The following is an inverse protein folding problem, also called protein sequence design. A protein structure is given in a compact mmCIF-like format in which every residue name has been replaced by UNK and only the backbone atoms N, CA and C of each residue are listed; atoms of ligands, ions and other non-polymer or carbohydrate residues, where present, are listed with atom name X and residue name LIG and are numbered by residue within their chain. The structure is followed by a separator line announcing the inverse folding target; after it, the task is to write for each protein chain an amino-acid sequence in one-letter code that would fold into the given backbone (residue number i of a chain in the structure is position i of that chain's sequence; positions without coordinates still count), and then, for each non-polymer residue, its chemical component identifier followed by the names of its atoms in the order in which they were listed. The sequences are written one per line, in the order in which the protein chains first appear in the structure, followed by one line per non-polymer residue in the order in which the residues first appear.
data_IF_207692507999
#
_entry.id   IF_207692507999
#
_cell.length_a   1.000
_cell.length_b   1.000
_cell.length_c   1.000
_cell.angle_alpha   90.00
_cell.angle_beta   90.00
_cell.angle_gamma   90.00
#
_symmetry.space_group_name_H-M   'P 1'
#
loop_
_entity.id
_entity.type
_entity.pdbx_description
1 polymer ?
#
# COMPACT_ATOMS: atom_id res chain seq x y z
N UNK A 1 -15.21 -9.81 26.32
CA UNK A 1 -15.90 -9.14 25.98
C UNK A 1 -16.05 -7.07 26.60
N UNK A 2 -15.68 -6.42 25.63
CA UNK A 2 -15.38 -4.97 26.42
C UNK A 2 -16.57 -4.71 25.18
N UNK A 3 -17.93 -4.21 25.80
CA UNK A 3 -18.45 -3.00 25.06
C UNK A 3 -17.90 -1.74 25.36
N UNK A 4 -17.62 -1.16 24.49
CA UNK A 4 -17.48 0.54 24.14
C UNK A 4 -18.48 0.69 23.50
N UNK A 5 -19.53 1.37 24.26
CA UNK A 5 -20.71 2.62 23.57
C UNK A 5 -20.20 3.58 24.88
N UNK A 6 -19.25 4.27 24.51
CA UNK A 6 -19.07 6.01 24.61
C UNK A 6 -19.62 6.87 24.18
N UNK A 7 -20.75 7.15 23.24
CA UNK A 7 -21.19 8.45 23.01
C UNK A 7 -20.76 9.47 24.03
N UNK A 8 -19.69 10.15 24.12
CA UNK A 8 -19.06 11.55 24.42
C UNK A 8 -18.14 11.91 23.76
N UNK A 9 -17.89 12.85 22.77
CA UNK A 9 -16.94 13.18 22.51
C UNK A 9 -16.74 14.79 21.47
N UNK A 10 -17.25 15.89 21.55
CA UNK A 10 -17.41 16.87 20.78
C UNK A 10 -17.34 16.66 19.65
N UNK A 11 -18.91 16.96 18.95
CA UNK A 11 -18.45 16.57 17.66
C UNK A 11 -18.44 17.88 16.64
N UNK A 12 -17.56 18.30 16.47
CA UNK A 12 -16.75 19.00 15.70
C UNK A 12 -16.90 18.67 14.02
N UNK A 13 -17.50 19.42 13.09
CA UNK A 13 -17.73 19.10 11.71
C UNK A 13 -16.21 18.04 11.40
N UNK A 14 -16.94 17.52 10.45
CA UNK A 14 -15.41 16.62 10.00
C UNK A 14 -15.25 17.27 8.48
N UNK A 15 -13.61 17.11 7.69
CA UNK A 15 -13.94 17.64 7.03
C UNK A 15 -13.08 16.68 5.70
N UNK A 16 -13.98 15.89 5.08
CA UNK A 16 -13.12 14.85 4.29
C UNK A 16 -12.39 14.68 3.00
N UNK A 17 -11.36 14.16 3.25
CA UNK A 17 -10.24 14.51 2.16
C UNK A 17 -9.56 13.53 1.46
N UNK A 18 -9.78 13.27 0.08
CA UNK A 18 -9.85 12.02 -1.19
C UNK A 18 -7.76 12.36 -1.42
N UNK A 19 -7.23 11.21 -0.52
CA UNK A 19 -5.25 11.40 -0.99
C UNK A 19 -5.15 12.18 -2.22
N UNK A 20 -5.76 11.58 -3.34
CA UNK A 20 -5.00 11.16 -4.52
C UNK A 20 -5.90 13.00 -4.98
N UNK A 21 -6.65 13.64 -4.46
CA UNK A 21 -6.87 15.47 -4.89
C UNK A 21 -6.53 16.20 -4.15
N UNK A 22 -5.50 16.17 -3.16
CA UNK A 22 -4.63 16.91 -2.05
C UNK A 22 -3.78 16.58 -2.14
N UNK A 23 -2.97 17.91 -2.42
CA UNK A 23 -1.32 18.17 -2.54
C UNK A 23 -0.76 18.14 -1.31
N UNK A 24 -1.20 17.95 -0.17
CA UNK A 24 -0.51 17.75 1.07
C UNK A 24 -0.41 16.59 1.52
N UNK A 25 -0.84 15.89 1.00
CA UNK A 25 -1.33 13.96 1.71
C UNK A 25 -0.12 13.47 0.24
N UNK A 26 0.45 12.89 0.53
CA UNK A 26 1.97 12.13 -0.18
C UNK A 26 1.25 10.75 -0.43
N UNK A 27 1.03 10.53 -1.72
CA UNK A 27 0.82 9.11 -1.87
C UNK A 27 1.97 7.89 -1.97
N UNK A 28 2.08 6.93 -1.86
CA UNK A 28 3.69 6.22 -2.25
C UNK A 28 3.17 4.26 -2.30
N UNK A 29 3.64 4.33 -3.23
CA UNK A 29 3.91 2.85 -3.42
C UNK A 29 2.93 2.66 -4.59
N UNK A 30 2.39 3.30 -5.57
CA UNK A 30 1.59 3.13 -6.23
C UNK A 30 2.17 3.56 -7.48
N UNK A 31 2.93 3.37 -8.54
CA UNK A 31 3.86 4.38 -9.38
C UNK A 31 2.81 4.86 -10.81
N UNK A 32 2.27 4.18 -11.09
CA UNK A 32 1.35 4.63 -12.16
C UNK A 32 -0.06 5.52 -11.82
N UNK A 33 -0.36 5.83 -10.29
CA UNK A 33 -1.48 6.76 -10.11
C UNK A 33 -1.94 7.67 -10.44
N UNK A 34 -0.55 8.68 -11.06
CA UNK A 34 -1.29 9.90 -11.89
C UNK A 34 -1.29 9.72 -13.33
N UNK A 35 -1.31 8.69 -13.80
CA UNK A 35 -1.78 8.52 -14.99
C UNK A 35 -2.98 7.61 -14.94
N UNK A 36 -3.06 6.62 -14.34
CA UNK A 36 -4.50 5.67 -14.11
C UNK A 36 -5.77 6.52 -13.43
N UNK A 37 -5.00 7.12 -12.51
CA UNK A 37 -6.17 7.31 -11.59
C UNK A 37 -6.54 6.69 -9.98
N UNK A 38 -6.12 5.45 -10.77
CA UNK A 38 -6.51 4.15 -9.66
C UNK A 38 -6.03 3.49 -8.50
N UNK A 39 -5.59 3.65 -7.45
CA UNK A 39 -5.15 2.28 -6.35
C UNK A 39 -4.54 1.02 -7.02
N UNK A 40 -4.25 0.86 -8.10
CA UNK A 40 -3.37 -0.56 -8.80
C UNK A 40 -2.28 -0.17 -9.16
N UNK A 41 -1.56 -1.75 -8.71
CA UNK A 41 0.07 -2.32 -8.73
C UNK A 41 0.48 -2.22 -10.50
N UNK A 42 -0.46 -2.31 -11.06
CA UNK A 42 0.01 -2.63 -12.84
C UNK A 42 -0.57 -1.49 -13.51
N UNK A 43 0.17 -0.73 -14.49
CA UNK A 43 -0.84 0.33 -15.25
C UNK A 43 -1.92 -0.43 -16.05
N UNK A 44 -2.88 0.53 -16.30
CA UNK A 44 -4.11 -0.07 -17.13
C UNK A 44 -3.68 -0.48 -18.28
N UNK A 45 -2.48 0.65 -19.00
CA UNK A 45 -2.25 0.41 -20.26
C UNK A 45 -1.82 -1.41 -20.66
N UNK A 46 -1.43 -2.10 -19.60
CA UNK A 46 -1.31 -3.10 -19.69
C UNK A 46 -1.60 -4.77 -19.43
N UNK A 47 -3.00 -4.44 -18.70
CA UNK A 47 -3.91 -4.98 -18.95
C UNK A 47 -4.06 -6.40 -19.75
N UNK A 48 -4.22 -5.67 -21.35
CA UNK A 48 -4.73 -6.97 -22.29
C UNK A 48 -3.23 -7.13 -22.57
N UNK A 49 -1.81 -6.81 -22.08
CA UNK A 49 -0.90 -8.05 -21.94
C UNK A 49 -0.71 -8.73 -21.25
N UNK A 50 -0.64 -8.56 -20.00
CA UNK A 50 -0.95 -9.49 -18.27
C UNK A 50 -2.43 -10.60 -18.46
N UNK A 51 -3.39 -10.05 -19.16
CA UNK A 51 -4.38 -10.92 -19.39
C UNK A 51 -4.16 -11.87 -20.27
N UNK A 52 -3.25 -11.87 -21.61
CA UNK A 52 -2.71 -13.00 -22.03
C UNK A 52 -1.98 -13.67 -21.48
N UNK A 53 -0.94 -13.12 -20.99
CA UNK A 53 0.66 -14.24 -20.44
C UNK A 53 0.38 -14.77 -19.20
N UNK A 54 -0.26 -13.66 -17.78
CA UNK A 54 -0.68 -14.19 -16.40
C UNK A 54 -1.59 -13.58 -15.86
N UNK A 55 -2.86 -14.00 -16.41
CA UNK A 55 -4.00 -13.35 -15.77
C UNK A 55 -4.21 -13.22 -14.19
N UNK A 56 -4.07 -13.95 -13.85
CA UNK A 56 -4.01 -13.82 -12.26
C UNK A 56 -2.85 -12.92 -11.72
N UNK A 57 -1.68 -12.58 -12.07
CA UNK A 57 -1.78 -11.16 -11.85
C UNK A 57 -1.87 -10.07 -12.18
N UNK A 58 -2.80 -9.84 -13.08
CA UNK A 58 -4.02 -9.04 -13.53
C UNK A 58 -5.08 -8.35 -12.23
N UNK A 59 -5.72 -9.92 -11.52
CA UNK A 59 -6.24 -9.09 -10.55
C UNK A 59 -5.81 -9.70 -9.22
N UNK A 60 -4.17 -9.59 -9.03
CA UNK A 60 -3.48 -9.39 -7.80
C UNK A 60 -2.91 -7.99 -7.84
N UNK A 61 -2.94 -7.62 -9.14
CA UNK A 61 -2.75 -6.03 -9.38
C UNK A 61 -3.58 -4.73 -8.56
N UNK A 62 -5.00 -5.15 -8.29
CA UNK A 62 -5.97 -4.39 -7.95
C UNK A 62 -5.97 -4.13 -6.38
N UNK A 63 -4.38 -4.84 -6.31
CA UNK A 63 -4.63 -5.49 -4.94
C UNK A 63 -3.86 -4.08 -3.96
N UNK A 64 -3.93 -3.98 -3.10
CA UNK A 64 -2.81 -2.57 -2.66
C UNK A 64 -2.17 -2.56 -1.76
N UNK A 65 -1.19 -3.77 -1.87
CA UNK A 65 -0.33 -3.93 -0.71
C UNK A 65 1.15 -2.99 -1.31
N UNK A 66 1.71 -2.54 -0.19
CA UNK A 66 2.80 -0.99 -0.61
C UNK A 66 2.23 -0.08 -0.41
N UNK A 67 0.71 0.29 -0.49
CA UNK A 67 0.43 1.48 -0.78
C UNK A 67 0.19 2.14 0.29
N UNK A 68 0.77 3.72 0.96
CA UNK A 68 0.53 4.31 2.09
C UNK A 68 0.08 5.94 1.44
N UNK A 69 -0.35 6.51 2.39
CA UNK A 69 -0.46 7.89 2.67
C UNK A 69 0.16 8.50 3.96
N UNK A 70 1.03 9.94 3.56
CA UNK A 70 1.62 10.19 4.48
C UNK A 70 0.86 11.86 4.52
N UNK A 71 0.77 12.28 5.46
CA UNK A 71 0.89 14.14 6.01
C UNK A 71 1.15 13.76 7.19
N UNK A 72 0.67 15.79 7.56
CA UNK A 72 1.49 16.09 9.34
C UNK A 72 -0.27 16.57 9.12
N UNK A 73 -0.32 16.64 10.60
CA UNK A 73 -1.84 17.53 11.14
C UNK A 73 -1.72 17.21 12.55
N UNK A 74 -2.07 18.42 12.81
CA UNK A 74 -2.72 18.85 14.66
C UNK A 74 -4.13 18.45 14.77
N UNK A 75 -5.01 17.85 14.08
CA UNK A 75 -6.30 17.28 14.27
C UNK A 75 -5.83 16.23 15.30
N UNK A 76 -7.52 16.17 15.98
CA UNK A 76 -7.00 15.42 17.31
C UNK A 76 -7.94 14.56 17.03
N UNK A 77 -8.52 14.55 16.03
CA UNK A 77 -9.75 13.18 15.12
C UNK A 77 -9.00 12.97 14.05
N UNK A 78 -8.90 11.57 13.79
CA UNK A 78 -8.23 11.36 12.44
C UNK A 78 -9.62 9.50 11.93
N UNK A 79 -10.12 9.58 10.90
CA UNK A 79 -11.10 8.95 10.49
C UNK A 79 -10.70 8.39 9.19
N UNK A 80 -10.93 7.32 8.93
CA UNK A 80 -11.03 6.69 7.43
C UNK A 80 -12.21 6.83 7.23
N UNK A 81 -13.10 6.61 5.99
CA UNK A 81 -13.65 6.10 4.86
C UNK A 81 -13.52 5.82 4.00
N UNK A 82 -13.97 3.94 3.72
CA UNK A 82 -13.07 3.70 2.17
C UNK A 82 -14.43 2.54 2.11
N UNK A 83 -14.07 2.70 0.47
CA UNK A 83 -15.15 1.49 -0.34
C UNK A 83 -13.80 0.67 -0.66
N UNK A 84 -14.10 -0.53 -0.53
CA UNK A 84 -13.29 -2.16 -0.72
C UNK A 84 -14.08 -2.33 -2.05
N UNK A 85 -13.26 -2.81 -2.89
CA UNK A 85 -13.96 -3.35 -4.40
C UNK A 85 -14.10 -5.26 -4.16
N UNK A 86 -13.48 -5.57 -3.30
CA UNK A 86 -14.20 -6.99 -2.53
C UNK A 86 -13.92 -6.90 -0.86
N UNK A 87 -14.91 -7.93 -0.50
CA UNK A 87 -14.68 -8.74 0.76
C UNK A 87 -13.29 -9.31 1.30
N UNK A 88 -13.21 -9.57 2.21
CA UNK A 88 -12.05 -10.70 2.83
C UNK A 88 -11.85 -12.13 2.23
N UNK A 89 -11.60 -12.63 1.80
CA UNK A 89 -11.67 -13.68 1.47
C UNK A 89 -10.77 -15.29 1.89
N UNK A 90 -9.52 -14.64 2.18
CA UNK A 90 -8.62 -15.62 2.83
C UNK A 90 -8.50 -16.30 4.16
N UNK A 91 -8.82 -17.39 4.57
CA UNK A 91 -9.21 -17.84 5.56
C UNK A 91 -7.79 -17.75 6.32
N UNK A 92 -5.95 -18.15 5.67
CA UNK A 92 -5.22 -17.99 6.41
C UNK A 92 -4.48 -16.54 6.81
N UNK A 93 -5.36 -15.29 6.24
CA UNK A 93 -4.98 -14.26 7.06
C UNK A 93 -5.98 -13.20 7.97
N UNK A 94 -5.39 -12.25 8.38
CA UNK A 94 -6.80 -11.51 9.14
C UNK A 94 -7.24 -10.60 8.17
N UNK A 95 -8.21 -10.77 8.73
CA UNK A 95 -9.36 -9.49 8.18
C UNK A 95 -8.62 -8.07 7.82
N UNK A 96 -8.09 -7.74 8.69
CA UNK A 96 -7.76 -5.84 8.54
C UNK A 96 -6.30 -6.10 7.62
N UNK A 97 -5.29 -7.55 8.16
CA UNK A 97 -4.31 -7.32 6.54
C UNK A 97 -4.82 -7.56 4.88
N UNK A 98 -6.13 -7.89 5.15
CA UNK A 98 -6.69 -8.26 3.78
C UNK A 98 -7.17 -6.71 3.68
N UNK A 99 -8.08 -5.85 4.01
CA UNK A 99 -8.99 -5.00 3.95
C UNK A 99 -9.08 -3.85 4.76
N UNK A 100 -8.27 -4.20 6.18
CA UNK A 100 -7.86 -2.97 6.81
C UNK A 100 -7.05 -1.81 6.66
N UNK A 101 -6.72 -0.69 6.63
CA UNK A 101 -5.76 0.40 6.59
C UNK A 101 -5.11 0.24 8.68
N UNK A 102 -3.83 0.44 8.21
CA UNK A 102 -3.08 0.88 9.35
C UNK A 102 -2.15 1.71 9.37
N UNK A 103 -2.37 2.54 10.90
CA UNK A 103 -1.83 3.96 11.37
C UNK A 103 -0.70 4.15 12.28
N UNK A 104 0.42 4.78 11.68
CA UNK A 104 1.57 5.22 12.20
C UNK A 104 1.59 6.73 12.68
N UNK A 105 1.78 7.17 13.91
CA UNK A 105 2.22 8.20 13.93
C UNK A 105 3.28 8.52 14.96
N UNK A 106 3.75 10.00 14.63
CA UNK A 106 5.06 10.37 15.41
C UNK A 106 5.74 11.45 15.03
N UNK A 107 6.08 12.56 15.58
CA UNK A 107 7.11 14.03 15.42
C UNK A 107 7.38 13.62 13.91
N UNK A 108 8.08 12.89 13.12
CA UNK A 108 8.78 12.53 11.89
C UNK A 108 8.79 11.26 11.82
N UNK A 109 9.64 10.90 10.62
CA UNK A 109 10.16 9.32 10.11
C UNK A 109 10.73 8.26 11.28
N UNK A 110 11.54 9.08 11.80
CA UNK A 110 12.35 8.30 12.59
C UNK A 110 11.50 7.95 14.16
N UNK A 111 10.60 8.65 14.38
CA UNK A 111 9.69 8.69 15.62
C UNK A 111 8.12 7.87 15.30
N UNK A 112 8.01 7.23 14.25
CA UNK A 112 6.85 6.62 13.87
C UNK A 112 6.34 5.55 15.03
N UNK A 113 5.70 5.48 15.63
CA UNK A 113 4.77 4.16 16.56
C UNK A 113 4.04 3.91 15.64
N UNK A 114 3.47 2.82 15.79
CA UNK A 114 2.16 2.20 15.71
C UNK A 114 0.66 2.64 16.63
N UNK A 115 -0.23 3.19 15.83
CA UNK A 115 -1.45 3.82 16.83
C UNK A 115 -2.27 2.77 16.81
N UNK A 116 -2.77 2.31 15.78
CA UNK A 116 -4.32 1.51 15.47
C UNK A 116 -4.72 0.85 14.15
N UNK A 117 -5.14 -0.08 13.83
CA UNK A 117 -5.64 -0.99 12.62
C UNK A 117 -7.50 -0.30 12.36
N UNK A 118 -7.58 0.12 11.76
CA UNK A 118 -9.28 0.27 10.86
C UNK A 118 -9.50 -1.38 11.01
N UNK A 119 -10.66 -1.43 11.65
CA UNK A 119 -11.60 -2.28 11.76
C UNK A 119 -12.75 -2.48 11.35
N UNK A 120 -13.28 -3.02 10.26
CA UNK A 120 -14.85 -3.15 9.72
C UNK A 120 -15.27 -4.97 9.81
N UNK A 121 -16.55 -4.63 9.39
CA UNK A 121 -17.79 -5.91 9.50
C UNK A 121 -17.30 -7.16 8.23
N UNK A 122 -17.26 -7.61 8.39
CA UNK A 122 -16.54 -8.80 7.45
C UNK A 122 -17.71 -8.58 6.10
N UNK A 123 -18.80 -8.57 6.26
CA UNK A 123 -19.64 -8.66 5.33
C UNK A 123 -19.90 -7.37 4.56
N UNK A 124 -18.91 -6.13 5.27
CA UNK A 124 -19.17 -5.15 4.19
C UNK A 124 -17.86 -4.63 3.19
N UNK A 125 -18.21 -3.86 2.44
CA UNK A 125 -17.29 -3.74 1.79
C UNK A 125 -17.05 -1.99 1.99
N UNK A 126 -18.05 -1.63 2.30
CA UNK A 126 -17.87 0.41 2.78
C UNK A 126 -17.44 0.00 4.55
N UNK A 127 -16.77 0.92 5.24
CA UNK A 127 -16.73 1.01 6.34
C UNK A 127 -16.45 2.57 6.47
N UNK A 128 -16.44 3.04 7.72
CA UNK A 128 -16.27 4.23 8.46
C UNK A 128 -14.94 3.91 9.68
N UNK A 129 -13.66 4.10 10.19
CA UNK A 129 -13.39 3.85 11.37
C UNK A 129 -12.45 5.04 12.25
N UNK A 130 -12.34 5.71 13.18
CA UNK A 130 -12.03 6.46 13.91
C UNK A 130 -10.95 5.53 14.72
N UNK A 131 -9.42 6.08 14.20
CA UNK A 131 -7.96 5.44 13.98
C UNK A 131 -7.70 6.30 15.63
N UNK A 132 -7.77 7.71 16.17
CA UNK A 132 -7.96 7.98 16.81
C UNK A 132 -8.41 9.24 17.08
N UNK A 133 -8.64 9.79 18.89
CA UNK A 133 -9.27 10.86 18.81
C UNK A 133 -8.54 11.66 20.47
N UNK A 134 -8.92 12.83 20.69
CA UNK A 134 -8.42 13.20 21.85
C UNK A 134 -7.18 13.41 22.06
N UNK A 135 -6.27 13.54 20.31
CA UNK A 135 -4.87 13.56 20.09
C UNK A 135 -4.54 15.06 19.80
N UNK A 136 -3.76 15.88 20.82
CA UNK A 136 -3.83 17.33 20.42
C UNK A 136 -2.32 17.01 20.05
N UNK A 137 -2.11 17.03 18.74
CA UNK A 137 -0.68 17.73 18.92
C UNK A 137 -0.31 17.97 17.22
N UNK A 138 0.72 18.45 16.37
CA UNK A 138 1.17 18.45 15.10
C UNK A 138 2.14 17.35 15.35
N UNK A 139 1.91 16.60 14.01
CA UNK A 139 2.12 14.72 14.11
C UNK A 139 2.08 14.40 12.65
N UNK A 140 3.16 13.47 12.39
CA UNK A 140 3.14 13.04 11.01
C UNK A 140 2.69 11.46 10.93
N UNK A 141 1.66 11.48 10.09
CA UNK A 141 0.65 10.44 10.06
C UNK A 141 0.85 9.48 9.04
N UNK A 142 1.50 8.17 8.99
CA UNK A 142 1.62 7.19 7.65
C UNK A 142 0.23 6.62 7.79
N UNK A 143 -0.22 6.73 6.91
CA UNK A 143 -1.84 5.37 6.34
C UNK A 143 -1.06 4.09 5.82
N UNK A 144 -1.09 3.19 6.28
CA UNK A 144 -0.74 1.85 4.83
C UNK A 144 -2.21 1.30 4.55
N UNK A 145 -2.08 0.75 3.20
CA UNK A 145 -3.10 0.22 2.44
C UNK A 145 -3.51 -1.48 2.48
N UNK A 146 -4.47 -1.34 2.59
CA UNK A 146 -4.71 -3.32 2.87
C UNK A 146 -3.87 -4.20 1.76
N UNK A 147 -3.44 -5.42 2.50
CA UNK A 147 -2.36 -6.25 1.93
C UNK A 147 -3.12 -6.91 0.22
N UNK A 148 -4.31 -7.17 0.77
CA UNK A 148 -4.99 -8.18 -0.76
C UNK A 148 -6.19 -7.73 -0.55
N UNK A 149 -6.86 -6.25 -0.37
CA UNK A 149 -7.64 -5.94 -0.94
C UNK A 149 -7.66 -5.06 -2.07
N UNK A 150 -7.92 -4.58 -3.12
CA UNK A 150 -8.59 -3.54 -3.48
C UNK A 150 -9.57 -2.56 -3.19
N UNK A 151 -8.92 -1.18 -3.33
CA UNK A 151 -9.23 0.34 -2.66
C UNK A 151 -10.11 0.81 -4.00
N UNK A 152 -11.67 1.45 -4.02
CA UNK A 152 -12.11 2.36 -4.75
C UNK A 152 -12.09 3.41 -4.29
N UNK A 153 -12.03 3.72 -3.28
CA UNK A 153 -11.83 4.99 -2.74
C UNK A 153 -11.66 5.28 -1.44
N UNK A 154 -11.33 5.86 -0.83
CA UNK A 154 -10.59 6.45 0.09
C UNK A 154 -10.66 7.76 0.89
N UNK A 155 -11.42 8.04 2.00
CA UNK A 155 -11.10 9.63 2.62
C UNK A 155 -10.70 9.61 3.52
N UNK A 156 -10.01 10.40 4.36
CA UNK A 156 -9.43 10.73 5.34
C UNK A 156 -9.72 12.20 5.81
N UNK A 157 -10.87 11.75 7.29
CA UNK A 157 -11.57 12.84 7.61
C UNK A 157 -10.36 13.23 8.97
N UNK A 158 -10.79 14.67 9.25
CA UNK A 158 -10.11 15.75 9.99
C UNK A 158 -10.70 16.64 10.75
N UNK A 159 -10.72 16.77 11.67
CA UNK A 159 -11.42 18.34 12.42
C UNK A 159 -11.35 19.45 11.49
N UNK A 160 -12.44 20.30 11.42
CA UNK A 160 -12.57 21.25 10.65
C UNK A 160 -11.62 22.16 11.35
N UNK A 161 -11.20 23.36 10.64
CA UNK A 161 -9.69 24.11 11.22
C UNK A 161 -8.46 23.01 11.24
N UNK A 162 -8.36 21.89 11.27
CA UNK A 162 -6.81 21.64 11.80
C UNK A 162 -6.20 21.92 10.66
N UNK A 163 -4.89 21.63 11.04
CA UNK A 163 -3.55 22.37 9.78
C UNK A 163 -3.55 20.84 9.17
N UNK A 164 -3.53 20.84 8.15
CA UNK A 164 -2.75 20.38 7.39
C UNK A 164 -1.54 20.55 6.35
N UNK A 165 -0.57 19.56 6.25
CA UNK A 165 0.89 20.06 5.71
C UNK A 165 1.17 18.63 5.07
N UNK A 166 1.68 19.15 4.19
CA UNK A 166 3.08 17.78 3.24
C UNK A 166 4.01 17.53 4.23
N UNK A 167 3.94 16.37 4.55
CA UNK A 167 5.41 15.45 5.43
C UNK A 167 6.43 16.08 4.75
N UNK A 168 7.24 15.38 5.14
CA UNK A 168 8.92 15.37 4.71
C UNK A 168 9.21 14.69 3.88
N UNK A 169 9.57 14.87 2.39
CA UNK A 169 9.81 13.59 1.15
C UNK A 169 10.35 12.77 2.02
N UNK A 170 10.39 11.62 1.54
CA UNK A 170 11.10 10.27 1.04
C UNK A 170 12.52 10.57 0.53
N UNK A 171 13.69 9.62 1.01
CA UNK A 171 14.30 9.72 -0.06
C UNK A 171 14.53 9.50 -1.68
N UNK A 172 14.88 10.39 -2.34
CA UNK A 172 14.92 10.39 -3.27
C UNK A 172 15.25 8.79 -3.77
N UNK A 173 14.46 8.52 -5.03
CA UNK A 173 14.57 6.87 -5.83
C UNK A 173 13.75 6.22 -5.25
N UNK A 174 13.55 5.33 -6.50
CA UNK A 174 12.59 3.90 -5.69
C UNK A 174 13.02 2.68 -5.43
N UNK A 175 12.62 1.95 -4.75
CA UNK A 175 12.87 0.47 -4.26
C UNK A 175 11.74 -0.15 -5.06
N UNK A 176 12.39 -0.78 -6.05
CA UNK A 176 11.02 -2.14 -7.19
C UNK A 176 11.24 -3.67 -6.51
N UNK A 177 10.28 -4.02 -5.53
CA UNK A 177 10.60 -5.22 -5.62
C UNK A 177 9.45 -6.35 -6.41
N UNK A 178 10.23 -7.24 -6.90
CA UNK A 178 9.36 -8.23 -7.58
C UNK A 178 9.52 -9.56 -6.61
N UNK A 179 8.24 -9.98 -6.48
CA UNK A 179 8.14 -11.18 -5.66
C UNK A 179 6.68 -12.12 -5.65
N UNK A 180 6.69 -12.78 -4.33
CA UNK A 180 5.81 -14.28 -4.37
C UNK A 180 4.58 -13.21 -3.24
N UNK A 181 3.70 -14.52 -2.61
CA UNK A 181 2.82 -13.92 -1.76
C UNK A 181 3.50 -12.96 -0.50
N UNK A 182 4.71 -13.63 -0.45
CA UNK A 182 5.40 -13.18 1.03
C UNK A 182 5.77 -11.41 0.54
N UNK A 183 6.16 -11.47 0.00
CA UNK A 183 6.23 -9.91 -1.18
C UNK A 183 5.12 -9.02 -0.61
N UNK A 184 4.15 -9.76 -0.98
CA UNK A 184 2.53 -9.14 -1.14
C UNK A 184 2.08 -9.16 0.53
N UNK A 185 3.02 -9.48 1.44
CA UNK A 185 2.43 -9.26 2.39
C UNK A 185 1.26 -10.17 3.40
N UNK A 186 1.68 -11.85 2.76
CA UNK A 186 1.33 -12.90 3.49
C UNK A 186 2.23 -13.37 4.06
N UNK A 187 2.22 -13.64 5.76
CA UNK A 187 0.67 -13.24 6.18
C UNK A 187 0.82 -12.48 7.15
N UNK A 188 1.47 -11.46 7.37
CA UNK A 188 1.58 -10.15 7.98
C UNK A 188 -0.24 -9.98 8.84
N UNK A 189 0.20 -10.03 10.06
CA UNK A 189 -0.93 -9.10 10.94
C UNK A 189 -1.63 -8.48 10.76
N UNK A 190 -1.49 -6.94 9.67
CA UNK A 190 -1.97 -6.09 9.53
C UNK A 190 -1.11 -5.24 8.58
N UNK A 191 -1.62 -4.52 8.10
CA UNK A 191 -0.88 -3.81 6.52
C UNK A 191 0.66 -3.15 6.87
N UNK A 192 1.12 -2.61 7.96
CA UNK A 192 1.87 -2.11 8.02
C UNK A 192 3.40 -2.68 8.86
N UNK A 193 2.96 -4.02 8.85
CA UNK A 193 4.05 -5.36 9.46
C UNK A 193 4.37 -5.95 7.90
N UNK A 194 3.59 -5.66 7.08
CA UNK A 194 4.62 -6.31 5.59
C UNK A 194 5.61 -5.67 5.74
N UNK A 195 7.15 -6.21 5.32
CA UNK A 195 8.51 -6.21 5.35
C UNK A 195 8.88 -4.75 4.45
N UNK A 196 7.83 -4.74 3.42
CA UNK A 196 8.45 -3.87 2.62
C UNK A 196 7.83 -2.42 3.08
N UNK A 197 6.76 -2.29 3.90
CA UNK A 197 5.99 -1.11 4.48
C UNK A 197 6.82 -0.93 5.56
N UNK A 198 7.69 -1.96 6.66
CA UNK A 198 8.59 -1.37 7.61
C UNK A 198 9.86 -1.08 6.69
N UNK A 199 10.15 -1.59 6.03
CA UNK A 199 11.41 -1.03 5.23
C UNK A 199 11.36 0.10 4.32
N UNK A 200 10.29 0.80 4.47
CA UNK A 200 9.53 2.08 3.63
C UNK A 200 10.13 3.11 4.71
N UNK A 201 9.46 2.69 5.69
CA UNK A 201 9.45 3.70 7.22
C UNK A 201 11.13 3.93 7.69
N UNK A 202 11.72 2.25 7.48
CA UNK A 202 12.96 2.56 7.98
C UNK A 202 14.59 3.02 7.65
N UNK A 203 13.83 2.98 5.82
CA UNK A 203 15.03 3.58 4.94
C UNK A 203 14.67 5.09 4.59
N UNK A 204 13.38 5.30 5.17
CA UNK A 204 12.82 6.68 4.63
C UNK A 204 12.72 6.58 2.67
N UNK A 205 12.39 5.28 2.53
CA UNK A 205 12.35 5.42 1.07
C UNK A 205 10.80 4.50 0.15
N UNK A 206 10.64 5.24 -0.91
CA UNK A 206 9.16 4.39 -1.32
C UNK A 206 9.90 2.85 -2.06
N UNK A 207 8.82 2.02 -1.74
CA UNK A 207 9.10 0.88 -1.66
C UNK A 207 7.70 0.83 -2.69
N UNK A 208 7.68 0.19 -3.79
CA UNK A 208 6.95 -0.45 -5.21
C UNK A 208 6.61 -1.76 -5.12
N UNK A 209 5.81 -2.04 -4.44
CA UNK A 209 5.60 -3.91 -3.96
C UNK A 209 5.06 -4.45 -4.93
N UNK A 210 5.64 -5.21 -5.29
CA UNK A 210 4.91 -5.93 -6.88
C UNK A 210 5.47 -7.36 -6.23
N UNK A 211 4.64 -7.52 -5.18
CA UNK A 211 4.34 -9.38 -4.94
C UNK A 211 3.25 -9.49 -5.61
N UNK A 212 3.20 -11.04 -5.66
CA UNK A 212 1.75 -11.78 -6.64
C UNK A 212 2.02 -12.99 -5.73
N UNK A 213 0.59 -13.24 -5.03
CA UNK A 213 0.51 -14.27 -4.47
C UNK A 213 0.18 -16.06 -4.97
N UNK A 214 1.06 -16.49 -4.70
CA UNK A 214 1.10 -17.52 -5.72
C UNK A 214 0.96 -17.39 -7.43
N UNK A 215 2.01 -16.68 -7.32
CA UNK A 215 2.18 -16.11 -8.44
C UNK A 215 3.73 -15.50 -8.70
N UNK A 216 3.93 -14.45 -9.58
CA UNK A 216 5.14 -14.02 -10.05
C UNK A 216 6.20 -15.52 -10.24
N UNK A 217 6.45 -15.77 -11.43
CA UNK A 217 7.14 -17.03 -12.07
C UNK A 217 8.62 -16.13 -12.46
N UNK A 218 8.93 -14.98 -12.79
CA UNK A 218 9.36 -14.42 -13.89
C UNK A 218 9.39 -14.11 -15.01
N UNK A 219 7.76 -13.32 -14.98
CA UNK A 219 7.15 -13.52 -16.52
C UNK A 219 7.99 -12.17 -17.09
N UNK A 220 8.61 -12.35 -18.33
CA UNK A 220 9.15 -11.39 -18.97
C UNK A 220 8.19 -9.96 -19.43
N UNK A 221 7.03 -9.96 -19.47
CA UNK A 221 5.71 -9.00 -20.31
C UNK A 221 6.02 -8.36 -18.39
N UNK A 222 5.83 -8.67 -17.33
CA UNK A 222 6.11 -8.07 -16.24
C UNK A 222 7.73 -7.37 -16.00
N UNK A 223 8.79 -7.87 -16.20
CA UNK A 223 9.91 -7.34 -16.38
C UNK A 223 10.25 -6.54 -17.47
N UNK A 224 8.96 -6.35 -18.37
CA UNK A 224 9.34 -4.73 -19.62
C UNK A 224 8.45 -4.01 -18.99
N UNK A 225 7.51 -3.79 -18.00
CA UNK A 225 6.78 -3.35 -17.51
C UNK A 225 7.35 -2.36 -15.95
N UNK A 226 8.42 -3.22 -15.31
CA UNK A 226 8.76 -2.76 -14.20
C UNK A 226 9.86 -1.81 -14.58
N UNK A 227 10.38 -2.17 -15.91
CA UNK A 227 11.46 -1.97 -16.63
C UNK A 227 11.37 -0.24 -16.81
N UNK A 228 9.83 0.18 -17.22
CA UNK A 228 9.17 1.30 -17.37
C UNK A 228 9.73 2.15 -15.94
N UNK A 229 9.78 1.60 -15.00
CA UNK A 229 9.69 2.65 -14.04
C UNK A 229 10.77 3.87 -13.98
N UNK A 230 10.41 4.70 -13.81
CA UNK A 230 11.77 5.85 -13.78
C UNK A 230 12.61 5.73 -12.34
N UNK A 231 13.24 6.56 -11.99
CA UNK A 231 14.31 6.83 -10.90
C UNK A 231 14.41 5.51 -9.39
N UNK A 232 14.36 4.45 -10.28
CA UNK A 232 14.84 3.53 -9.71
C UNK A 232 16.42 3.48 -9.05
N UNK A 233 16.14 3.09 -7.82
CA UNK A 233 17.34 2.60 -7.36
C UNK A 233 17.95 1.65 -7.07
N UNK A 234 17.11 0.48 -6.92
CA UNK A 234 17.20 -0.26 -6.39
C UNK A 234 16.15 -1.34 -7.30
N UNK A 235 16.34 -2.88 -7.87
CA UNK A 235 15.63 -3.79 -8.05
C UNK A 235 16.14 -5.03 -6.93
N UNK A 236 15.10 -5.69 -6.56
CA UNK A 236 14.87 -7.11 -5.68
C UNK A 236 13.94 -7.61 -6.17
N UNK A 237 14.24 -9.06 -6.76
CA UNK A 237 13.76 -10.22 -7.01
C UNK A 237 13.80 -11.21 -5.85
N UNK A 238 12.67 -11.17 -5.49
CA UNK A 238 12.57 -12.09 -4.40
C UNK A 238 11.24 -13.02 -4.74
N UNK A 239 11.34 -13.72 -5.87
CA UNK A 239 10.33 -14.67 -6.55
C UNK A 239 10.86 -16.00 -6.49
N UNK A 240 11.62 -16.36 -5.90
CA UNK A 240 12.40 -17.90 -5.28
C UNK A 240 11.17 -18.83 -5.04
N UNK A 241 10.62 -18.76 -3.79
CA UNK A 241 9.85 -19.28 -3.23
C UNK A 241 8.27 -20.04 -4.09
N UNK A 242 8.20 -18.88 -5.30
CA UNK A 242 7.40 -19.75 -6.48
C UNK A 242 7.84 -20.02 -7.49
N UNK A 243 8.93 -19.75 -8.50
CA UNK A 243 10.39 -19.62 -9.46
C UNK A 243 10.57 -20.90 -9.20
N UNK A 244 11.55 -21.21 -8.16
CA UNK A 244 12.55 -22.16 -7.84
C UNK A 244 11.72 -23.45 -7.89
N UNK A 245 10.39 -23.83 -6.94
CA UNK A 245 9.56 -24.97 -6.54
C UNK A 245 10.00 -25.51 -8.10
N UNK A 246 9.45 -24.57 -9.21
CA UNK A 246 9.12 -25.08 -10.53
C UNK A 246 9.72 -25.47 -11.44
N UNK A 247 11.57 -24.99 -10.89
CA UNK A 247 12.32 -24.80 -12.30
C UNK A 247 12.48 -23.52 -12.93
N UNK A 248 11.33 -22.83 -13.02
CA UNK A 248 11.34 -21.39 -13.54
C UNK A 248 12.20 -20.64 -13.27
N UNK A 249 12.67 -20.95 -12.05
CA UNK A 249 13.72 -19.25 -11.85
C UNK A 249 14.78 -19.34 -12.66
N UNK A 250 15.16 -20.80 -13.12
CA UNK A 250 17.07 -21.30 -13.23
C UNK A 250 16.66 -20.76 -14.86
N UNK A 251 15.51 -20.45 -15.63
CA UNK A 251 14.76 -20.43 -16.95
C UNK A 251 14.54 -18.62 -17.11
N UNK A 252 14.30 -18.17 -15.86
CA UNK A 252 13.79 -16.88 -16.26
C UNK A 252 14.42 -15.53 -15.64
N UNK A 253 15.09 -16.29 -14.21
CA UNK A 253 15.80 -15.24 -14.20
C UNK A 253 17.34 -14.23 -14.26
N UNK A 254 18.14 -15.00 -15.65
CA UNK A 254 18.76 -14.44 -16.04
C UNK A 254 18.04 -13.38 -17.41
N UNK A 255 17.06 -13.56 -17.81
CA UNK A 255 16.16 -12.93 -19.39
C UNK A 255 15.79 -11.85 -18.29
N UNK A 256 14.93 -11.65 -16.97
CA UNK A 256 14.39 -11.06 -15.96
C UNK A 256 15.56 -9.39 -15.66
N UNK A 257 16.49 -10.23 -15.28
CA UNK A 257 17.62 -8.74 -15.14
C UNK A 257 18.04 -8.54 -16.81
N UNK A 258 18.21 -9.44 -17.42
CA UNK A 258 18.72 -8.37 -18.87
C UNK A 258 17.51 -7.45 -19.36
N UNK A 259 16.27 -7.68 -19.28
CA UNK A 259 15.28 -6.77 -19.54
C UNK A 259 15.41 -5.56 -18.79
N UNK A 260 15.40 -5.49 -17.58
CA UNK A 260 15.82 -4.67 -16.41
C UNK A 260 17.35 -3.84 -16.97
N UNK A 261 18.23 -4.56 -17.57
CA UNK A 261 19.05 -3.77 -17.51
C UNK A 261 19.52 -3.03 -18.94
N UNK A 262 18.51 -3.55 -20.03
CA UNK A 262 18.42 -2.73 -21.32
C UNK A 262 18.06 -1.57 -20.91
N UNK A 263 17.26 -1.11 -20.21
CA UNK A 263 16.39 0.12 -20.19
C UNK A 263 17.39 0.84 -18.62
N UNK A 264 17.84 0.54 -18.06
CA UNK A 264 18.76 0.59 -16.76
C UNK A 264 20.29 0.31 -16.81
N UNK A 265 20.98 0.33 -17.78
CA UNK A 265 22.72 0.26 -17.65
C UNK A 265 23.15 1.01 -16.35
N UNK A 266 24.56 0.38 -16.26
CA UNK A 266 25.49 0.50 -14.85
C UNK A 266 25.91 1.82 -15.18
#
# INVERSE_FOLDING_TARGET
MIIHDDKTGSSGEMVWIEPRTCEAMRIYGFNWLKTDGVYRRLPLASVSEINRSCPIINSLAEKTSGGQTHFRTNSKKLLIRTQMKEKPSMSGMTAVAQGGFDCYAGNDYDHLLFYNTARFELDKTEYEFTLFENEPSMKLIVINFPLYGGIEKVLIGLEEGAVLEAPEPLDPGRIVIYGTSITQGGCASRPGLSFTNILSRRLKSEFLNFGFSGNAFGEIEIARILAKIENVKMYILDYEANGGTNGKLALTLEPFIKTIREAHPL
#
